data_IF_086546495678
#
_entry.id   IF_086546495678
#
_cell.length_a   1.000
_cell.length_b   1.000
_cell.length_c   1.000
_cell.angle_alpha   90.00
_cell.angle_beta   90.00
_cell.angle_gamma   90.00
#
_symmetry.space_group_name_H-M   'P 1'
#
loop_
_entity.id
_entity.type
_entity.pdbx_description
1 polymer ?
#
# COMPACT_ATOMS: atom_id res chain seq x y z
N UNK A 1 -91.83 88.15 -6.83
CA UNK A 1 -92.45 86.18 -6.68
C UNK A 1 -92.60 85.84 -8.55
N UNK A 2 -92.24 85.11 -8.11
CA UNK A 2 -92.82 83.90 -9.33
C UNK A 2 -91.71 82.60 -9.38
N UNK A 3 -92.35 81.76 -9.65
CA UNK A 3 -91.70 80.15 -9.43
C UNK A 3 -91.71 79.76 -10.88
N UNK A 4 -90.45 78.88 -10.85
CA UNK A 4 -89.89 77.92 -12.27
C UNK A 4 -90.26 78.02 -13.62
N UNK A 5 -89.40 77.54 -13.88
CA UNK A 5 -89.69 75.80 -14.58
C UNK A 5 -88.59 74.81 -14.44
N UNK A 6 -88.68 73.63 -14.69
CA UNK A 6 -88.16 72.41 -14.40
C UNK A 6 -86.81 72.01 -16.10
N UNK A 7 -86.47 71.03 -15.54
CA UNK A 7 -84.92 70.90 -15.83
C UNK A 7 -84.32 70.18 -16.85
N UNK A 8 -83.39 70.04 -17.65
CA UNK A 8 -82.41 69.47 -18.78
C UNK A 8 -80.92 69.43 -18.48
N UNK A 9 -79.68 68.52 -19.24
CA UNK A 9 -80.04 67.59 -19.24
C UNK A 9 -78.20 66.43 -18.70
N UNK A 10 -78.31 65.78 -18.04
CA UNK A 10 -77.10 64.74 -18.42
C UNK A 10 -76.45 65.33 -19.22
N UNK A 11 -75.05 65.86 -18.38
CA UNK A 11 -73.78 65.85 -19.71
C UNK A 11 -72.79 64.96 -19.24
N UNK A 12 -72.24 64.44 -20.15
CA UNK A 12 -71.20 62.89 -20.57
C UNK A 12 -70.80 62.88 -19.55
N UNK A 13 -69.69 61.74 -19.10
CA UNK A 13 -68.64 61.94 -18.26
C UNK A 13 -67.43 61.74 -19.24
N UNK A 14 -66.48 62.69 -18.34
CA UNK A 14 -64.88 62.68 -18.68
C UNK A 14 -64.37 61.66 -18.67
N UNK A 15 -63.70 60.54 -19.86
CA UNK A 15 -62.65 59.38 -19.26
C UNK A 15 -61.70 59.81 -17.65
N UNK A 16 -61.86 59.13 -17.10
CA UNK A 16 -60.51 58.89 -16.39
C UNK A 16 -58.97 59.31 -16.54
N UNK A 17 -58.48 59.97 -15.99
CA UNK A 17 -57.04 60.17 -16.79
C UNK A 17 -56.24 58.87 -15.75
N UNK A 18 -56.25 58.17 -16.46
CA UNK A 18 -55.01 57.11 -15.55
C UNK A 18 -54.01 57.33 -15.06
N UNK A 19 -53.78 58.02 -13.75
CA UNK A 19 -52.74 58.41 -12.92
C UNK A 19 -51.92 56.68 -13.04
N UNK A 20 -50.84 56.31 -13.77
CA UNK A 20 -49.76 55.48 -13.56
C UNK A 20 -49.16 55.74 -12.13
N UNK A 21 -49.76 55.26 -10.96
CA UNK A 21 -48.44 55.17 -10.05
C UNK A 21 -47.96 54.28 -10.52
N UNK A 22 -46.61 54.56 -10.50
CA UNK A 22 -45.12 54.32 -9.78
C UNK A 22 -45.26 53.24 -8.98
N UNK A 23 -45.58 52.48 -8.98
CA UNK A 23 -45.94 51.24 -7.88
C UNK A 23 -44.49 51.02 -7.79
N UNK A 24 -43.69 51.37 -6.46
CA UNK A 24 -42.21 50.99 -6.22
C UNK A 24 -42.48 49.76 -5.98
N UNK A 25 -41.85 48.99 -6.89
CA UNK A 25 -41.49 47.22 -6.66
C UNK A 25 -41.01 47.18 -5.39
N UNK A 26 -41.66 46.72 -4.57
CA UNK A 26 -41.89 45.90 -2.46
C UNK A 26 -40.25 45.06 -2.90
N UNK A 27 -38.76 45.36 -3.47
CA UNK A 27 -37.85 44.59 -3.99
C UNK A 27 -37.76 42.96 -2.47
N UNK A 28 -37.97 42.40 -2.63
CA UNK A 28 -38.41 41.14 -2.13
C UNK A 28 -36.65 41.43 -1.63
N UNK A 29 -36.19 41.03 -0.17
CA UNK A 29 -34.60 41.00 0.21
C UNK A 29 -34.44 40.15 -0.24
N UNK A 30 -33.57 39.80 -1.51
CA UNK A 30 -32.29 38.85 -1.76
C UNK A 30 -31.33 38.68 -0.94
N UNK A 31 -31.13 37.76 -0.54
CA UNK A 31 -30.11 37.24 0.41
C UNK A 31 -28.98 37.36 -0.42
N UNK A 32 -27.49 38.07 -0.02
CA UNK A 32 -26.52 37.38 -0.82
C UNK A 32 -26.19 36.44 -1.15
N UNK A 33 -25.86 36.00 -2.56
CA UNK A 33 -25.39 34.86 -2.65
C UNK A 33 -23.81 34.48 -1.91
N UNK A 34 -22.92 35.43 -1.82
CA UNK A 34 -22.12 35.32 -1.08
C UNK A 34 -22.27 34.43 0.57
N UNK A 35 -22.58 35.48 1.20
CA UNK A 35 -22.62 34.37 2.83
C UNK A 35 -22.77 33.09 2.70
N UNK A 36 -24.53 33.44 2.11
CA UNK A 36 -25.14 31.60 1.46
C UNK A 36 -23.90 30.70 1.55
N UNK A 37 -22.98 30.91 0.36
CA UNK A 37 -21.86 30.01 0.08
C UNK A 37 -21.16 29.51 1.38
N UNK A 38 -20.72 30.70 1.94
CA UNK A 38 -19.74 30.60 2.71
C UNK A 38 -20.54 29.34 3.81
N UNK A 39 -21.62 29.55 4.37
CA UNK A 39 -22.22 29.16 5.42
C UNK A 39 -22.84 27.31 4.93
N UNK A 40 -22.80 27.21 3.50
CA UNK A 40 -22.75 26.17 2.80
C UNK A 40 -21.29 25.34 2.75
N UNK A 41 -20.12 26.21 2.70
CA UNK A 41 -19.28 25.92 2.58
C UNK A 41 -18.24 25.64 3.91
N UNK A 42 -18.82 25.88 4.88
CA UNK A 42 -18.84 25.89 6.50
C UNK A 42 -19.29 24.50 6.90
N UNK A 43 -20.55 24.43 6.52
CA UNK A 43 -21.70 23.32 6.87
C UNK A 43 -20.52 22.22 6.49
N UNK A 44 -20.66 21.97 4.93
CA UNK A 44 -20.59 21.04 4.45
C UNK A 44 -18.64 20.56 5.05
N UNK A 45 -17.91 21.35 5.39
CA UNK A 45 -16.30 21.36 6.00
C UNK A 45 -16.52 20.61 7.36
N UNK A 46 -17.37 21.17 7.99
CA UNK A 46 -18.12 20.71 9.55
C UNK A 46 -18.70 19.59 9.25
N UNK A 47 -19.77 18.66 8.15
CA UNK A 47 -20.04 17.92 7.97
C UNK A 47 -19.07 16.83 7.65
N UNK A 48 -18.31 16.95 6.57
CA UNK A 48 -17.24 16.08 6.26
C UNK A 48 -16.10 15.84 7.49
N UNK A 49 -16.11 17.17 8.81
CA UNK A 49 -15.12 16.36 9.69
C UNK A 49 -16.12 15.79 10.27
N UNK A 50 -16.91 15.77 11.00
CA UNK A 50 -17.76 15.30 11.50
C UNK A 50 -18.25 14.28 10.81
N UNK A 51 -18.15 13.70 9.92
CA UNK A 51 -18.26 12.08 9.11
C UNK A 51 -16.98 11.66 9.15
N UNK A 52 -15.51 12.25 8.98
CA UNK A 52 -14.03 11.24 9.44
C UNK A 52 -14.37 11.07 10.79
N UNK A 53 -14.78 11.87 11.86
CA UNK A 53 -14.65 12.14 12.87
C UNK A 53 -15.21 10.61 13.37
N UNK A 54 -16.89 10.74 13.13
CA UNK A 54 -17.84 9.71 13.72
C UNK A 54 -17.15 7.97 12.96
N UNK A 55 -16.86 8.34 11.63
CA UNK A 55 -16.38 7.08 10.66
C UNK A 55 -15.18 6.36 11.38
N UNK A 56 -14.21 6.98 12.00
CA UNK A 56 -13.03 7.26 11.98
C UNK A 56 -12.89 5.87 13.03
N UNK A 57 -11.74 4.69 12.59
CA UNK A 57 -11.92 3.69 13.44
C UNK A 57 -11.22 3.82 14.89
N UNK A 58 -10.75 4.74 15.05
CA UNK A 58 -10.92 5.18 16.59
C UNK A 58 -12.28 4.89 17.37
N UNK A 59 -13.25 5.45 17.23
CA UNK A 59 -14.51 5.58 17.98
C UNK A 59 -15.37 4.46 18.17
N UNK A 60 -15.10 3.27 17.40
CA UNK A 60 -15.27 1.67 17.96
C UNK A 60 -14.65 1.35 19.09
N UNK A 61 -13.66 2.22 19.75
CA UNK A 61 -12.71 1.67 20.50
C UNK A 61 -13.81 2.56 21.83
N UNK A 62 -14.12 1.62 23.19
CA UNK A 62 -14.23 2.29 24.15
C UNK A 62 -13.82 3.66 24.84
N UNK A 63 -14.57 4.47 25.70
CA UNK A 63 -14.07 5.83 25.45
C UNK A 63 -12.38 6.01 26.23
N UNK A 64 -12.58 5.29 27.35
CA UNK A 64 -10.83 5.11 28.26
C UNK A 64 -9.20 4.91 27.22
N UNK A 65 -9.96 3.84 26.48
CA UNK A 65 -8.85 3.32 25.22
C UNK A 65 -8.77 4.86 23.99
N UNK A 66 -10.00 4.82 23.72
CA UNK A 66 -9.89 5.76 22.59
C UNK A 66 -9.10 6.93 22.84
N UNK A 67 -9.35 7.57 23.97
CA UNK A 67 -8.64 8.85 24.85
C UNK A 67 -7.04 8.35 24.71
N UNK A 68 -6.66 7.31 24.86
CA UNK A 68 -4.91 6.98 24.86
C UNK A 68 -4.40 6.40 23.70
N UNK A 69 -5.28 5.97 23.01
CA UNK A 69 -5.02 6.33 21.35
C UNK A 69 -5.03 7.55 20.50
N UNK A 70 -5.66 8.13 21.06
CA UNK A 70 -5.35 9.64 19.86
C UNK A 70 -4.28 10.28 20.87
N UNK A 71 -4.07 10.02 21.97
CA UNK A 71 -2.85 10.76 22.32
C UNK A 71 -1.64 10.25 21.47
N UNK A 72 -1.52 8.85 21.47
CA UNK A 72 -0.84 8.16 20.70
C UNK A 72 -0.21 8.60 19.61
N UNK A 73 -1.58 8.75 18.95
CA UNK A 73 -1.14 9.12 17.47
C UNK A 73 -0.84 10.39 17.19
N UNK A 74 -1.10 11.41 17.99
CA UNK A 74 -0.61 13.02 18.16
C UNK A 74 0.71 12.98 18.31
N UNK A 75 1.11 12.40 19.07
CA UNK A 75 2.66 12.23 19.66
C UNK A 75 3.40 11.81 18.62
N UNK A 76 2.90 10.91 17.82
CA UNK A 76 3.59 9.84 17.01
C UNK A 76 3.81 10.82 15.55
N UNK A 77 2.48 11.47 15.34
CA UNK A 77 2.40 12.23 13.99
C UNK A 77 2.92 13.55 13.38
N UNK A 78 2.26 14.44 15.10
CA UNK A 78 2.29 15.99 15.58
C UNK A 78 3.32 16.45 16.33
N UNK A 79 3.76 16.08 16.84
CA UNK A 79 5.03 16.22 18.20
C UNK A 79 6.26 15.44 17.86
N UNK A 80 6.21 14.47 17.45
CA UNK A 80 7.47 13.64 16.74
C UNK A 80 8.31 13.37 18.03
N UNK A 81 7.14 12.96 18.99
CA UNK A 81 7.98 12.42 19.91
C UNK A 81 7.21 10.63 20.47
N UNK A 82 8.27 9.73 19.82
CA UNK A 82 8.03 8.34 19.42
C UNK A 82 8.08 7.59 20.80
N UNK A 83 8.61 7.86 21.96
CA UNK A 83 8.42 7.20 22.84
C UNK A 83 7.36 7.76 24.09
N UNK A 84 6.87 9.04 24.36
CA UNK A 84 5.64 9.10 24.49
C UNK A 84 4.56 8.51 23.84
N UNK A 85 4.72 7.95 22.80
CA UNK A 85 3.77 7.82 21.95
C UNK A 85 3.60 6.28 21.92
N UNK A 86 4.71 5.92 22.66
CA UNK A 86 4.98 4.38 22.93
C UNK A 86 3.93 3.62 24.07
N UNK A 87 4.16 4.95 25.19
CA UNK A 87 3.38 4.28 26.52
C UNK A 87 2.17 4.91 26.35
N UNK A 88 1.69 5.68 25.95
CA UNK A 88 0.20 6.04 25.19
C UNK A 88 -0.69 4.93 24.62
N UNK A 89 0.19 4.01 23.62
CA UNK A 89 -0.22 2.89 23.02
C UNK A 89 -0.18 1.78 23.98
N UNK A 90 1.06 1.65 24.52
CA UNK A 90 0.98 0.46 25.77
C UNK A 90 -0.15 0.42 26.27
N UNK A 91 -0.50 1.77 27.11
CA UNK A 91 -1.62 1.94 28.01
C UNK A 91 -2.96 1.80 27.35
N UNK A 92 -2.95 1.85 26.28
CA UNK A 92 -4.61 1.59 25.55
C UNK A 92 -3.82 0.29 25.01
N UNK A 93 -3.30 -0.54 25.16
CA UNK A 93 -3.82 -1.85 24.82
C UNK A 93 -3.93 -2.71 26.03
N UNK A 94 -2.89 -2.18 27.20
CA UNK A 94 -3.47 -2.69 28.67
C UNK A 94 -4.51 -2.04 28.85
N UNK A 95 -5.59 -1.37 28.05
CA UNK A 95 -7.24 -1.57 28.87
C UNK A 95 -7.37 -2.07 27.79
N UNK A 96 -7.61 -2.34 26.87
CA UNK A 96 -7.68 -3.20 25.67
C UNK A 96 -8.05 -4.76 26.58
N UNK A 97 -7.08 -5.11 26.79
CA UNK A 97 -7.25 -6.79 27.68
C UNK A 97 -7.96 -6.15 28.80
N UNK A 98 -7.77 -5.24 29.73
CA UNK A 98 -8.87 -5.53 30.36
C UNK A 98 -10.47 -5.03 30.11
N UNK A 99 -10.40 -4.82 29.00
CA UNK A 99 -11.81 -4.92 29.20
C UNK A 99 -12.54 -5.83 28.50
N UNK A 100 -13.66 -6.31 28.94
CA UNK A 100 -14.62 -7.85 29.09
C UNK A 100 -15.57 -7.46 27.50
N UNK A 101 -15.44 -6.37 26.84
CA UNK A 101 -16.03 -6.28 25.68
C UNK A 101 -15.22 -6.69 24.39
N UNK A 102 -14.08 -6.59 24.69
CA UNK A 102 -12.91 -6.43 23.54
C UNK A 102 -12.23 -8.11 23.52
N UNK A 103 -12.83 -8.44 22.01
CA UNK A 103 -11.86 -9.69 22.77
C UNK A 103 -10.47 -9.35 21.77
N UNK A 104 -9.45 -10.46 22.72
CA UNK A 104 -7.58 -10.18 22.38
C UNK A 104 -7.76 -10.55 20.65
N UNK A 105 -8.06 -11.55 20.28
CA UNK A 105 -8.39 -11.91 18.68
C UNK A 105 -9.18 -10.53 17.89
N UNK A 106 -10.28 -9.92 18.48
CA UNK A 106 -10.73 -8.91 17.95
C UNK A 106 -10.11 -7.69 16.92
N UNK A 107 -10.20 -7.67 15.55
CA UNK A 107 -9.51 -6.59 14.46
C UNK A 107 -9.23 -4.61 15.39
N UNK A 108 -10.01 -4.49 16.79
CA UNK A 108 -9.56 -3.72 17.34
C UNK A 108 -8.28 -3.60 18.28
N UNK A 109 -8.31 -4.70 18.63
CA UNK A 109 -7.04 -4.63 19.48
C UNK A 109 -5.72 -5.45 18.99
N UNK A 110 -6.17 -6.08 17.75
CA UNK A 110 -4.96 -7.13 17.13
C UNK A 110 -3.98 -5.32 16.49
N UNK A 111 -5.56 -4.21 16.01
CA UNK A 111 -4.98 -2.97 15.77
C UNK A 111 -3.71 -2.33 16.28
N UNK A 112 -4.44 -2.36 17.55
CA UNK A 112 -3.51 -1.80 18.56
C UNK A 112 -1.87 -2.19 18.67
N UNK A 113 -2.44 -3.65 18.92
CA UNK A 113 -0.69 -4.37 18.41
C UNK A 113 0.12 -3.87 17.61
N UNK A 114 -0.75 -3.90 16.06
CA UNK A 114 0.10 -3.82 15.02
C UNK A 114 0.68 -2.55 14.75
N UNK A 115 -0.16 -1.78 15.32
CA UNK A 115 0.47 -0.19 15.56
C UNK A 115 1.80 0.31 16.54
N UNK A 116 1.90 -0.71 17.90
CA UNK A 116 2.78 -0.45 18.72
C UNK A 116 4.02 -0.83 17.89
N UNK A 117 3.94 -2.60 17.31
CA UNK A 117 4.67 -3.31 16.54
C UNK A 117 5.95 -2.46 15.71
N UNK A 118 4.82 -1.58 15.04
CA UNK A 118 5.32 -0.87 13.97
C UNK A 118 6.53 0.56 14.77
N UNK A 119 5.66 1.25 15.31
CA UNK A 119 6.39 2.09 16.16
C UNK A 119 7.66 1.53 16.76
N UNK A 120 7.65 0.72 17.27
CA UNK A 120 9.12 -0.14 17.82
C UNK A 120 10.37 -0.55 16.85
N UNK A 121 9.42 -1.37 15.51
CA UNK A 121 10.54 -0.65 14.40
C UNK A 121 11.40 0.12 14.29
N UNK A 122 10.29 1.21 13.90
CA UNK A 122 10.29 2.60 13.56
C UNK A 122 11.54 3.22 14.79
N UNK A 123 11.52 2.69 15.91
CA UNK A 123 12.63 3.17 17.25
C UNK A 123 13.92 2.17 16.97
N UNK A 124 13.68 1.25 16.13
CA UNK A 124 15.24 0.03 16.34
C UNK A 124 15.10 -0.57 17.28
N UNK A 125 13.56 -0.73 18.15
CA UNK A 125 13.35 -2.00 19.03
C UNK A 125 12.99 -3.01 18.26
N UNK A 126 13.64 -3.61 18.06
CA UNK A 126 13.39 -4.85 17.03
C UNK A 126 12.99 -6.35 17.87
N UNK A 127 13.02 -6.37 19.32
CA UNK A 127 12.84 -7.45 19.97
C UNK A 127 11.33 -7.08 20.88
N UNK A 128 11.68 -5.56 21.44
CA UNK A 128 9.97 -5.39 21.26
C UNK A 128 8.71 -5.56 20.35
N UNK A 129 9.33 -4.94 19.10
CA UNK A 129 8.25 -5.40 18.19
C UNK A 129 8.01 -6.90 17.47
N UNK A 130 8.62 -7.54 18.44
CA UNK A 130 8.88 -8.85 17.66
C UNK A 130 7.97 -9.95 18.70
N UNK A 131 7.90 -9.53 20.26
CA UNK A 131 7.46 -9.99 21.16
C UNK A 131 5.83 -9.18 20.96
N UNK A 132 5.29 -8.14 20.37
CA UNK A 132 3.82 -7.67 19.61
C UNK A 132 3.62 -8.33 18.97
N UNK A 133 4.03 -8.47 17.68
CA UNK A 133 3.71 -9.15 16.73
C UNK A 133 3.33 -10.46 17.11
N UNK A 134 4.27 -11.29 17.73
CA UNK A 134 3.96 -12.41 17.80
C UNK A 134 2.56 -12.21 18.73
N UNK A 135 2.52 -11.38 19.70
CA UNK A 135 1.01 -11.49 20.51
C UNK A 135 0.18 -12.08 19.61
N UNK A 136 0.22 -10.32 18.51
CA UNK A 136 -0.85 -10.32 17.08
C UNK A 136 -1.47 -11.55 16.74
N UNK A 137 -0.28 -12.01 16.35
CA UNK A 137 -0.17 -13.89 15.03
C UNK A 137 -1.31 -14.27 16.18
N UNK A 138 -0.43 -14.83 17.53
CA UNK A 138 -1.38 -15.67 18.10
C UNK A 138 -2.65 -15.52 18.71
N UNK A 139 -2.61 -14.75 18.94
CA UNK A 139 -4.10 -14.08 19.31
C UNK A 139 -5.30 -14.07 18.34
N UNK A 140 -4.75 -14.39 16.87
CA UNK A 140 -5.79 -14.46 15.63
C UNK A 140 -5.40 -16.46 15.39
N UNK A 141 -4.17 -16.62 15.34
CA UNK A 141 -4.02 -17.69 14.33
C UNK A 141 -4.08 -19.27 15.67
N UNK A 142 -3.57 -18.95 16.76
CA UNK A 142 -3.20 -19.99 17.94
C UNK A 142 -3.60 -19.23 19.15
N UNK A 143 -5.71 -18.81 19.37
CA UNK A 143 -6.14 -18.51 20.63
C UNK A 143 -6.30 -19.21 21.33
N UNK A 144 -5.53 -19.45 22.35
CA UNK A 144 -5.51 -20.52 23.43
C UNK A 144 -4.59 -21.74 23.10
N UNK A 145 -3.17 -21.38 22.17
CA UNK A 145 -2.97 -22.62 21.58
C UNK A 145 -3.92 -23.42 21.12
N UNK A 146 -4.41 -23.02 20.25
CA UNK A 146 -5.08 -23.59 19.34
C UNK A 146 -5.59 -23.63 17.84
N UNK A 147 -4.70 -23.45 17.01
CA UNK A 147 -4.74 -23.62 15.50
C UNK A 147 -6.52 -23.62 15.47
N UNK A 148 -6.96 -22.24 14.69
CA UNK A 148 -8.00 -21.75 14.39
C UNK A 148 -8.49 -21.80 12.80
N UNK A 149 -9.26 -22.23 12.30
CA UNK A 149 -9.74 -22.11 10.46
C UNK A 149 -10.13 -20.64 10.07
N UNK A 150 -8.94 -20.26 9.39
CA UNK A 150 -8.90 -18.74 9.05
C UNK A 150 -9.25 -18.58 7.73
N UNK A 151 -10.32 -17.40 7.88
CA UNK A 151 -11.23 -17.21 6.30
C UNK A 151 -11.16 -15.59 6.39
N UNK A 152 -11.26 -15.18 4.85
CA UNK A 152 -11.50 -13.68 4.66
C UNK A 152 -10.34 -12.82 5.02
N UNK A 153 -10.48 -11.69 5.59
CA UNK A 153 -9.71 -10.23 6.07
C UNK A 153 -8.87 -10.92 6.88
N UNK A 154 -9.48 -11.86 8.04
CA UNK A 154 -8.45 -12.27 9.28
C UNK A 154 -7.52 -12.95 8.40
N UNK A 155 -7.77 -14.15 7.77
CA UNK A 155 -6.72 -14.79 7.09
C UNK A 155 -5.68 -14.05 6.56
N UNK A 156 -5.95 -12.89 5.48
CA UNK A 156 -5.13 -12.23 5.12
C UNK A 156 -4.29 -11.80 5.94
N UNK A 157 -4.92 -11.35 7.28
CA UNK A 157 -3.99 -10.24 8.12
C UNK A 157 -2.97 -11.06 8.69
N UNK A 158 -3.39 -12.35 9.37
CA UNK A 158 -2.70 -13.43 9.90
C UNK A 158 -1.19 -13.39 8.81
N UNK A 159 -1.32 -13.69 7.40
CA UNK A 159 -0.37 -13.81 6.14
C UNK A 159 0.09 -12.69 6.24
N UNK A 160 0.09 -11.48 6.62
CA UNK A 160 0.89 -10.21 6.55
C UNK A 160 1.96 -10.06 8.03
N UNK A 161 1.10 -10.34 9.10
CA UNK A 161 1.96 -10.96 10.02
C UNK A 161 2.86 -11.84 10.36
N UNK A 162 2.42 -13.10 9.75
CA UNK A 162 3.86 -14.22 9.65
C UNK A 162 4.97 -13.38 8.44
N UNK A 163 4.58 -13.03 7.64
CA UNK A 163 5.57 -12.53 6.61
C UNK A 163 6.32 -11.27 7.48
N UNK A 164 5.83 -10.22 8.36
CA UNK A 164 6.19 -9.75 9.36
C UNK A 164 7.22 -10.15 10.13
N UNK A 165 6.45 -10.79 11.14
CA UNK A 165 7.54 -12.20 11.84
C UNK A 165 8.53 -12.53 10.93
N UNK A 166 8.45 -12.88 9.70
CA UNK A 166 9.45 -13.36 8.93
C UNK A 166 10.54 -12.12 9.03
N UNK A 167 10.53 -10.83 8.59
CA UNK A 167 11.56 -10.11 8.11
C UNK A 167 12.13 -10.15 9.50
N UNK A 168 11.40 -9.92 10.84
CA UNK A 168 12.00 -9.67 12.26
C UNK A 168 12.67 -10.45 12.40
N UNK A 169 12.46 -12.01 12.51
CA UNK A 169 13.36 -12.84 12.54
C UNK A 169 14.80 -12.99 11.73
N UNK A 170 14.71 -12.93 10.44
CA UNK A 170 15.57 -12.63 9.64
C UNK A 170 16.81 -11.49 10.18
N UNK A 171 16.04 -10.38 10.54
CA UNK A 171 17.10 -9.27 11.12
C UNK A 171 17.90 -9.64 12.39
N UNK A 172 17.11 -10.29 13.13
CA UNK A 172 17.97 -11.17 14.42
C UNK A 172 18.82 -12.31 14.16
N UNK A 173 19.40 -12.41 12.59
CA UNK A 173 19.60 -13.50 12.09
C UNK A 173 19.12 -15.10 12.63
N UNK A 174 17.76 -15.63 12.81
CA UNK A 174 17.26 -16.48 13.41
C UNK A 174 16.34 -17.63 12.20
N UNK A 175 17.28 -17.49 10.96
CA UNK A 175 16.59 -18.15 9.68
C UNK A 175 15.64 -19.32 10.25
N UNK A 176 16.10 -20.23 11.09
CA UNK A 176 14.70 -21.60 10.96
C UNK A 176 13.21 -20.81 11.31
N UNK A 177 13.64 -19.66 12.30
CA UNK A 177 11.83 -19.16 12.30
C UNK A 177 12.01 -18.26 11.19
N UNK A 178 12.84 -17.51 10.63
CA UNK A 178 12.21 -16.93 9.61
C UNK A 178 11.80 -17.41 8.05
N UNK A 179 11.99 -18.71 7.94
CA UNK A 179 11.52 -19.45 7.08
C UNK A 179 10.55 -20.26 7.66
N UNK A 180 10.24 -20.34 8.30
CA UNK A 180 8.67 -21.25 8.64
C UNK A 180 7.78 -20.07 8.91
N UNK A 181 7.75 -18.96 9.13
CA UNK A 181 6.86 -17.82 8.87
C UNK A 181 6.62 -17.34 7.59
N UNK A 182 7.70 -17.03 6.55
CA UNK A 182 7.76 -17.05 5.29
C UNK A 182 7.16 -18.29 4.21
N UNK A 183 7.05 -19.64 5.05
CA UNK A 183 6.67 -21.01 3.77
C UNK A 183 5.07 -20.35 4.71
N UNK A 184 4.32 -20.88 5.88
CA UNK A 184 3.57 -20.24 6.36
C UNK A 184 2.75 -19.45 5.90
N UNK A 185 2.74 -18.40 5.46
CA UNK A 185 2.54 -17.26 4.40
C UNK A 185 1.63 -17.66 3.42
N UNK A 186 3.05 -18.15 3.06
CA UNK A 186 2.91 -19.02 1.49
C UNK A 186 1.73 -20.31 1.04
N UNK A 187 2.12 -20.62 2.23
CA UNK A 187 0.99 -22.26 1.86
C UNK A 187 0.00 -21.25 2.52
N UNK A 188 -0.78 -20.88 3.49
CA UNK A 188 -1.99 -20.06 3.57
C UNK A 188 -2.54 -19.54 2.29
N UNK A 189 -1.76 -18.67 0.98
CA UNK A 189 -2.12 -18.19 0.25
C UNK A 189 -2.55 -18.88 -0.77
N UNK A 190 -1.71 -20.52 -1.28
CA UNK A 190 -1.62 -21.58 -1.72
C UNK A 190 -3.18 -22.85 -1.84
N UNK A 191 -3.42 -22.58 -0.36
CA UNK A 191 -4.46 -23.13 0.31
C UNK A 191 -5.65 -22.57 0.12
N UNK A 192 -5.96 -21.49 0.07
CA UNK A 192 -7.29 -20.67 -0.53
C UNK A 192 -7.29 -20.64 -1.57
N UNK A 193 -6.34 -20.50 -3.16
CA UNK A 193 -6.59 -20.72 -4.36
C UNK A 193 -6.65 -22.22 -4.33
N UNK A 194 -6.33 -23.15 -3.79
CA UNK A 194 -6.82 -24.58 -3.95
C UNK A 194 -8.03 -24.84 -3.66
N UNK A 195 -8.98 -24.13 -2.72
CA UNK A 195 -10.36 -24.74 -2.65
C UNK A 195 -11.49 -23.58 -2.96
N UNK A 196 -10.93 -22.24 -4.06
CA UNK A 196 -11.62 -21.59 -4.98
C UNK A 196 -11.51 -22.30 -5.91
N UNK A 197 -10.56 -23.21 -6.28
CA UNK A 197 -10.40 -23.86 -7.47
C UNK A 197 -11.22 -25.24 -7.18
N UNK A 198 -11.19 -26.07 -5.91
CA UNK A 198 -12.13 -26.82 -6.24
C UNK A 198 -13.77 -26.89 -6.35
N UNK A 199 -13.92 -25.69 -5.73
CA UNK A 199 -15.38 -25.28 -5.72
C UNK A 199 -15.57 -24.77 -7.19
N UNK A 200 -14.94 -24.72 -8.14
CA UNK A 200 -15.14 -24.44 -9.56
C UNK A 200 -15.42 -25.37 -10.50
N UNK A 201 -14.82 -26.62 -9.69
CA UNK A 201 -15.06 -27.54 -11.29
C UNK A 201 -15.70 -27.54 -12.47
N UNK A 202 -15.45 -27.35 -13.30
CA UNK A 202 -15.68 -27.75 -14.41
C UNK A 202 -14.43 -28.77 -14.46
N UNK A 203 -15.46 -29.86 -14.84
CA UNK A 203 -14.10 -31.12 -14.75
C UNK A 203 -12.92 -31.46 -16.26
N UNK A 204 -12.42 -30.23 -16.36
CA UNK A 204 -11.46 -30.59 -17.82
C UNK A 204 -10.36 -29.73 -17.40
N UNK A 205 -10.24 -29.20 -16.47
CA UNK A 205 -8.69 -28.22 -16.04
C UNK A 205 -7.91 -29.01 -15.03
N UNK A 206 -6.96 -30.10 -15.35
CA UNK A 206 -5.98 -30.58 -14.24
C UNK A 206 -5.24 -29.52 -14.74
N UNK A 207 -5.21 -28.45 -13.33
CA UNK A 207 -4.46 -27.27 -13.24
C UNK A 207 -3.15 -27.75 -12.68
N UNK A 208 -2.02 -27.79 -13.85
CA UNK A 208 -0.61 -28.06 -13.23
C UNK A 208 -0.73 -26.48 -12.42
N UNK A 209 0.23 -26.52 -11.26
CA UNK A 209 0.16 -25.54 -10.51
C UNK A 209 1.59 -24.05 -11.42
N UNK A 210 1.98 -24.75 -12.41
CA UNK A 210 2.58 -24.34 -13.38
C UNK A 210 1.88 -24.18 -15.16
N UNK A 211 0.67 -24.54 -15.13
CA UNK A 211 0.31 -24.60 -16.52
C UNK A 211 0.66 -22.58 -17.33
N UNK A 212 0.95 -22.46 -18.28
CA UNK A 212 1.03 -21.45 -18.83
C UNK A 212 -0.46 -20.62 -18.67
N UNK A 213 -1.36 -20.76 -18.44
CA UNK A 213 -2.59 -19.88 -18.57
C UNK A 213 -2.70 -20.36 -17.12
N UNK A 214 -2.82 -18.80 -17.04
CA UNK A 214 -3.46 -17.85 -15.53
C UNK A 214 -5.11 -18.26 -15.36
N UNK A 215 -5.47 -19.13 -15.18
CA UNK A 215 -6.50 -19.79 -14.64
C UNK A 215 -6.46 -19.60 -13.07
N UNK A 216 -5.74 -19.31 -12.66
CA UNK A 216 -5.84 -18.92 -10.92
C UNK A 216 -7.17 -17.74 -10.42
N UNK A 217 -8.24 -18.37 -10.00
CA UNK A 217 -8.53 -17.82 -9.27
C UNK A 217 -8.75 -17.66 -7.77
N UNK A 218 -9.09 -16.22 -7.18
CA UNK A 218 -8.44 -15.84 -5.79
C UNK A 218 -9.58 -15.54 -4.90
N UNK A 219 -9.66 -15.72 -4.12
CA UNK A 219 -10.77 -15.26 -3.39
C UNK A 219 -10.59 -13.56 -2.98
N UNK A 220 -12.18 -13.47 -3.02
CA UNK A 220 -12.67 -11.38 -3.71
C UNK A 220 -11.78 -11.11 -2.10
N UNK A 221 -11.10 -11.33 -1.29
CA UNK A 221 -10.40 -11.15 -0.56
C UNK A 221 -8.58 -10.48 -0.61
N UNK A 222 -8.50 -11.71 -1.02
CA UNK A 222 -7.15 -11.34 -1.92
C UNK A 222 -6.93 -11.15 -3.33
N UNK A 223 -5.63 -10.76 -3.62
CA UNK A 223 -5.29 -9.95 -4.65
C UNK A 223 -3.96 -11.10 -5.54
N UNK A 224 -3.68 -10.37 -6.73
CA UNK A 224 -2.14 -11.31 -7.13
C UNK A 224 -1.27 -10.50 -6.78
N UNK A 225 -1.23 -9.16 -6.61
CA UNK A 225 -0.19 -8.64 -5.03
C UNK A 225 0.13 -9.11 -4.45
N UNK A 226 -0.63 -9.58 -3.50
CA UNK A 226 -0.40 -9.81 -2.20
C UNK A 226 0.08 -11.40 -2.55
N UNK A 227 -0.19 -12.34 -2.99
CA UNK A 227 0.35 -13.47 -3.82
C UNK A 227 1.61 -13.24 -4.03
N UNK A 228 2.20 -12.58 -5.06
CA UNK A 228 3.47 -12.37 -5.84
C UNK A 228 4.48 -11.37 -4.64
N UNK A 229 3.91 -10.30 -3.61
CA UNK A 229 5.01 -10.32 -2.84
C UNK A 229 5.04 -11.00 -1.70
N UNK A 230 4.23 -11.83 -1.28
CA UNK A 230 4.22 -13.29 -0.44
C UNK A 230 5.74 -13.92 -1.09
N UNK A 231 5.49 -14.20 -2.02
CA UNK A 231 6.50 -15.58 -3.38
C UNK A 231 7.19 -14.79 -3.06
N UNK A 232 7.91 -13.29 -3.25
CA UNK A 232 8.80 -12.51 -3.60
C UNK A 232 10.04 -12.60 -2.24
N UNK A 233 8.96 -12.43 -1.05
CA UNK A 233 9.95 -11.91 0.16
C UNK A 233 10.29 -13.24 0.29
N UNK A 234 9.37 -14.70 0.29
CA UNK A 234 10.21 -15.88 0.33
C UNK A 234 11.39 -16.52 -0.33
N UNK A 235 11.32 -15.83 -2.05
CA UNK A 235 12.54 -15.80 -2.68
C UNK A 235 13.48 -14.94 -2.49
N UNK A 236 13.39 -13.57 -1.74
CA UNK A 236 14.44 -13.16 -1.53
C UNK A 236 15.43 -13.56 -0.04
N UNK A 237 14.37 -14.26 0.61
CA UNK A 237 15.14 -14.89 1.84
C UNK A 237 15.85 -15.80 1.31
N UNK A 238 15.77 -16.96 0.51
CA UNK A 238 16.18 -18.27 -0.28
C UNK A 238 17.52 -17.55 -0.56
N UNK A 239 17.34 -16.45 -1.70
CA UNK A 239 18.35 -15.67 -2.30
C UNK A 239 19.34 -15.56 -1.63
N UNK A 240 19.31 -14.60 -0.63
CA UNK A 240 19.80 -14.38 0.19
C UNK A 240 21.22 -15.27 1.27
N UNK A 241 20.72 -16.54 0.70
CA UNK A 241 21.51 -17.58 1.53
C UNK A 241 21.43 -18.60 0.15
N UNK A 242 21.99 -18.18 -0.58
CA UNK A 242 22.55 -18.98 -1.37
C UNK A 242 21.76 -19.80 -2.59
N UNK A 243 20.91 -20.14 -1.68
CA UNK A 243 19.40 -20.98 -1.63
C UNK A 243 18.69 -21.05 -3.11
N UNK A 244 19.43 -20.64 -3.84
CA UNK A 244 18.97 -20.65 -5.69
C UNK A 244 18.12 -21.45 -6.25
N UNK A 245 17.89 -22.62 -5.62
CA UNK A 245 16.60 -23.78 -6.31
C UNK A 245 16.00 -23.56 -5.57
N UNK A 246 15.63 -22.89 -4.78
CA UNK A 246 14.22 -22.32 -4.47
C UNK A 246 14.08 -21.69 -4.38
N UNK A 247 14.92 -19.85 -4.67
CA UNK A 247 14.37 -18.82 -4.76
C UNK A 247 14.13 -18.87 -6.61
N UNK A 248 14.45 -19.21 -7.37
CA UNK A 248 14.38 -19.27 -8.91
C UNK A 248 12.94 -19.18 -9.08
N UNK A 249 12.25 -20.35 -8.90
CA UNK A 249 10.86 -20.83 -8.78
C UNK A 249 9.64 -19.95 -8.65
N UNK A 250 10.12 -19.50 -6.81
CA UNK A 250 8.90 -18.51 -6.29
C UNK A 250 9.08 -17.09 -6.83
N UNK A 251 10.56 -16.43 -7.46
CA UNK A 251 10.64 -15.38 -8.25
C UNK A 251 9.60 -15.40 -9.96
N UNK A 252 10.12 -17.10 -10.50
CA UNK A 252 8.93 -16.78 -12.00
C UNK A 252 7.68 -17.10 -11.73
N UNK A 253 7.24 -17.64 -10.39
CA UNK A 253 6.03 -17.49 -10.04
C UNK A 253 5.30 -16.14 -9.86
N UNK A 254 5.75 -15.25 -9.34
CA UNK A 254 5.65 -14.37 -8.95
C UNK A 254 5.74 -13.48 -10.01
N UNK A 255 6.74 -13.60 -10.98
CA UNK A 255 6.46 -13.10 -12.33
C UNK A 255 5.50 -13.18 -12.98
N UNK A 256 4.81 -14.28 -13.47
CA UNK A 256 3.72 -14.77 -13.59
C UNK A 256 2.34 -14.73 -13.43
N UNK A 257 2.60 -14.01 -12.32
CA UNK A 257 1.04 -13.51 -11.66
C UNK A 257 0.94 -11.79 -11.71
N UNK A 258 2.29 -10.99 -12.69
CA UNK A 258 1.59 -9.81 -13.18
C UNK A 258 1.45 -9.69 -14.79
N UNK A 259 0.13 -9.68 -15.39
CA UNK A 259 -0.76 -9.98 -16.63
C UNK A 259 -0.95 -8.26 -16.82
N UNK A 260 -0.95 -7.83 -18.41
CA UNK A 260 0.27 -8.29 -18.93
C UNK A 260 1.40 -8.08 -17.78
N UNK A 261 3.03 -8.42 -18.37
CA UNK A 261 4.17 -8.24 -17.54
C UNK A 261 4.62 -6.75 -17.62
N UNK A 262 4.17 -6.21 -18.75
CA UNK A 262 4.84 -4.70 -19.49
C UNK A 262 4.00 -3.77 -18.92
N UNK A 263 3.33 -4.23 -18.33
CA UNK A 263 2.20 -2.83 -17.41
C UNK A 263 3.13 -2.63 -16.01
N UNK A 264 3.80 -2.92 -15.50
CA UNK A 264 4.38 -2.32 -14.15
C UNK A 264 5.72 -2.56 -14.01
N UNK A 265 6.35 -1.65 -13.74
CA UNK A 265 7.95 -1.60 -13.87
C UNK A 265 8.24 -3.03 -12.19
N UNK A 266 7.61 -3.34 -11.51
CA UNK A 266 7.98 -4.38 -10.50
C UNK A 266 8.22 -5.44 -11.70
N UNK A 267 7.70 -5.88 -12.37
CA UNK A 267 7.91 -6.44 -13.39
C UNK A 267 9.32 -7.15 -13.79
N UNK A 268 10.35 -5.93 -14.04
CA UNK A 268 11.60 -5.37 -14.08
C UNK A 268 12.58 -5.76 -12.90
N UNK A 269 11.96 -5.21 -12.08
CA UNK A 269 12.53 -5.92 -10.22
C UNK A 269 12.54 -7.30 -10.09
N UNK A 270 11.36 -8.30 -10.67
CA UNK A 270 11.16 -9.36 -10.33
C UNK A 270 12.57 -9.81 -11.31
N UNK A 271 12.65 -9.61 -12.85
CA UNK A 271 13.70 -10.13 -13.32
C UNK A 271 14.96 -9.80 -13.06
N UNK A 272 15.59 -8.68 -12.50
CA UNK A 272 16.40 -8.27 -11.96
C UNK A 272 17.09 -9.28 -10.20
N UNK A 273 16.21 -9.51 -10.13
CA UNK A 273 16.15 -11.12 -8.66
C UNK A 273 16.38 -12.12 -9.53
N UNK A 274 15.80 -12.59 -10.23
CA UNK A 274 16.11 -13.52 -11.08
C UNK A 274 17.52 -13.35 -11.93
N UNK A 275 17.71 -12.68 -12.56
CA UNK A 275 19.44 -12.38 -13.22
C UNK A 275 20.64 -12.58 -11.67
N UNK A 276 20.15 -12.08 -10.79
CA UNK A 276 21.03 -12.26 -9.53
C UNK A 276 21.31 -13.63 -9.22
N UNK A 277 20.48 -14.27 -8.76
CA UNK A 277 19.97 -16.00 -8.79
C UNK A 277 20.46 -16.28 -9.78
N UNK A 278 20.93 -16.08 -10.98
CA UNK A 278 21.39 -16.85 -11.88
C UNK A 278 23.02 -16.62 -12.28
N UNK A 279 23.11 -15.38 -11.54
CA UNK A 279 24.23 -14.53 -11.19
C UNK A 279 25.00 -15.63 -10.31
N UNK A 280 24.49 -16.04 -9.07
CA UNK A 280 25.07 -16.95 -8.03
C UNK A 280 25.31 -18.23 -8.33
N UNK A 281 24.23 -18.84 -9.33
CA UNK A 281 24.53 -20.14 -9.94
C UNK A 281 25.72 -20.20 -10.93
N UNK A 282 26.43 -19.21 -11.48
CA UNK A 282 26.95 -19.15 -12.08
C UNK A 282 27.03 -18.90 -13.90
N UNK A 283 25.76 -18.55 -14.22
CA UNK A 283 25.34 -18.92 -15.32
C UNK A 283 25.01 -17.44 -16.13
N UNK A 284 25.84 -16.99 -16.30
CA UNK A 284 25.88 -15.46 -16.57
C UNK A 284 25.49 -15.28 -17.73
N UNK A 285 25.34 -15.93 -18.84
CA UNK A 285 24.61 -15.95 -20.09
C UNK A 285 23.34 -15.95 -19.69
N UNK A 286 22.17 -16.60 -19.05
CA UNK A 286 20.90 -16.72 -18.46
C UNK A 286 20.80 -14.82 -17.73
N UNK A 287 21.75 -14.80 -16.57
CA UNK A 287 21.77 -13.32 -16.06
C UNK A 287 21.83 -12.11 -16.78
N UNK A 288 22.31 -12.14 -17.59
CA UNK A 288 22.81 -11.00 -18.64
C UNK A 288 21.30 -10.83 -19.50
N UNK A 289 20.07 -11.93 -20.29
CA UNK A 289 19.32 -12.34 -20.82
C UNK A 289 17.85 -11.99 -20.00
N UNK A 290 17.90 -12.18 -18.78
CA UNK A 290 16.94 -11.52 -17.95
C UNK A 290 17.39 -10.05 -17.49
N UNK A 291 18.41 -9.87 -17.31
CA UNK A 291 18.81 -8.20 -16.60
C UNK A 291 18.22 -7.24 -17.56
N UNK A 292 18.68 -7.65 -19.08
CA UNK A 292 18.27 -7.14 -20.88
C UNK A 292 17.14 -6.69 -20.69
N UNK A 293 16.54 -7.58 -20.23
CA UNK A 293 14.82 -7.92 -20.62
C UNK A 293 14.29 -7.12 -19.76
N UNK A 294 14.63 -6.89 -18.41
CA UNK A 294 14.18 -5.91 -17.37
C UNK A 294 14.40 -4.51 -18.09
N UNK A 295 15.69 -4.60 -18.17
CA UNK A 295 15.86 -3.01 -18.66
C UNK A 295 15.07 -2.51 -19.68
N UNK A 296 15.28 -3.14 -20.79
CA UNK A 296 14.23 -3.02 -21.81
C UNK A 296 12.71 -2.53 -21.55
N UNK A 297 12.34 -3.16 -21.06
CA UNK A 297 10.85 -3.10 -20.20
C UNK A 297 10.84 -1.72 -19.39
N UNK A 298 11.59 -1.09 -18.50
CA UNK A 298 11.57 0.28 -18.15
C UNK A 298 11.95 1.13 -18.97
N UNK A 299 12.79 1.02 -20.27
CA UNK A 299 13.14 2.06 -21.17
C UNK A 299 11.76 2.08 -21.40
N UNK A 300 11.52 0.98 -22.26
CA UNK A 300 9.93 1.15 -22.90
C UNK A 300 8.36 1.63 -22.42
N UNK A 301 8.61 1.67 -20.96
CA UNK A 301 7.81 2.14 -20.03
C UNK A 301 7.36 3.20 -20.75
N UNK A 302 5.86 3.87 -20.87
CA UNK A 302 5.11 4.80 -21.07
C UNK A 302 6.00 5.91 -20.26
N UNK A 303 6.19 7.14 -20.62
CA UNK A 303 6.90 8.47 -19.85
C UNK A 303 5.82 9.28 -19.04
N UNK A 304 4.44 8.77 -19.38
CA UNK A 304 3.19 9.29 -18.13
C UNK A 304 3.31 8.97 -17.22
N UNK A 305 3.86 7.62 -16.76
CA UNK A 305 3.51 6.83 -15.65
C UNK A 305 4.79 6.07 -14.65
N UNK A 306 6.25 6.80 -15.41
CA UNK A 306 7.29 6.49 -14.80
C UNK A 306 7.13 6.71 -13.53
N UNK A 307 7.38 5.85 -12.36
CA UNK A 307 7.63 6.21 -11.11
C UNK A 307 9.14 6.10 -10.20
N UNK A 308 8.99 7.10 -9.42
CA UNK A 308 10.23 6.58 -8.79
C UNK A 308 10.97 5.27 -8.94
N UNK A 309 10.67 4.34 -8.52
CA UNK A 309 11.11 2.66 -8.59
C UNK A 309 11.64 2.53 -10.15
N UNK A 310 10.55 2.82 -11.08
CA UNK A 310 10.93 2.37 -12.00
C UNK A 310 12.57 2.77 -12.57
N UNK A 311 12.85 4.45 -12.31
CA UNK A 311 13.82 4.68 -12.49
C UNK A 311 14.70 4.14 -11.18
N UNK A 312 14.86 3.94 -10.45
CA UNK A 312 15.82 3.10 -9.67
C UNK A 312 15.86 1.45 -9.76
N UNK A 313 15.01 0.51 -10.00
CA UNK A 313 15.17 -0.61 -10.43
C UNK A 313 16.07 -0.41 -12.14
N UNK A 314 15.81 0.58 -13.16
CA UNK A 314 16.59 0.89 -13.81
C UNK A 314 18.36 0.92 -13.53
N UNK A 315 18.70 1.89 -12.49
CA UNK A 315 20.04 2.04 -11.89
C UNK A 315 20.21 0.82 -11.83
N UNK A 316 19.49 -0.17 -10.91
CA UNK A 316 20.35 -1.37 -10.43
C UNK A 316 20.38 -2.33 -11.75
N UNK A 317 19.39 -2.23 -12.71
CA UNK A 317 19.66 -3.20 -13.49
C UNK A 317 20.82 -2.98 -14.65
N UNK A 318 21.26 -1.63 -14.53
CA UNK A 318 22.42 -1.08 -15.37
C UNK A 318 23.60 -1.51 -14.35
N UNK A 319 23.90 -1.80 -13.10
CA UNK A 319 24.79 -1.94 -12.01
C UNK A 319 25.14 -3.69 -12.21
N UNK A 320 23.76 -4.10 -12.21
CA UNK A 320 23.75 -5.90 -12.27
C UNK A 320 24.46 -6.65 -13.48
N UNK A 321 23.97 -5.29 -14.93
CA UNK A 321 24.78 -5.97 -16.18
C UNK A 321 25.87 -5.51 -16.20
N UNK A 322 26.56 -4.11 -15.59
CA UNK A 322 27.94 -4.09 -15.36
C UNK A 322 28.75 -4.91 -14.22
N UNK A 323 28.02 -6.15 -13.43
CA UNK A 323 28.77 -6.78 -12.26
C UNK A 323 28.57 -8.27 -13.18
N UNK A 324 27.57 -8.69 -14.01
CA UNK A 324 27.70 -9.83 -15.10
C UNK A 324 28.83 -9.67 -16.06
N UNK A 325 29.13 -8.50 -17.08
CA UNK A 325 30.46 -7.96 -17.60
C UNK A 325 31.54 -8.09 -16.89
N UNK A 326 31.53 -7.69 -15.75
CA UNK A 326 33.19 -8.00 -15.11
C UNK A 326 33.28 -9.21 -14.95
N UNK A 327 32.39 -9.94 -14.33
CA UNK A 327 32.19 -11.18 -14.14
C UNK A 327 32.59 -12.42 -15.58
N UNK A 328 32.42 -11.49 -16.54
CA UNK A 328 32.56 -12.29 -18.04
C UNK A 328 33.78 -12.09 -18.25
N UNK A 329 34.30 -11.20 -18.16
CA UNK A 329 35.91 -10.62 -18.54
C UNK A 329 35.88 -9.39 -19.57
N UNK A 330 34.50 -9.13 -19.75
CA UNK A 330 34.32 -7.88 -20.86
C UNK A 330 34.48 -6.68 -19.57
N UNK A 331 35.37 -5.96 -19.03
CA UNK A 331 35.74 -4.74 -18.16
C UNK A 331 35.40 -3.40 -19.01
N UNK A 332 35.56 -3.49 -20.33
CA UNK A 332 35.43 -2.03 -21.30
C UNK A 332 33.62 -2.29 -21.07
N UNK A 333 32.19 -3.28 -21.11
CA UNK A 333 31.25 -3.28 -21.38
C UNK A 333 30.81 -2.71 -19.65
N UNK A 334 31.69 -3.33 -18.87
CA UNK A 334 31.68 -3.43 -17.11
C UNK A 334 31.45 -1.72 -16.89
N UNK A 335 32.53 -1.55 -17.48
CA UNK A 335 32.56 0.43 -17.06
C UNK A 335 31.31 0.75 -17.35
N UNK A 336 31.33 0.99 -18.80
CA UNK A 336 30.39 1.60 -19.49
C UNK A 336 28.88 1.49 -18.85
N UNK A 337 28.74 0.36 -18.43
CA UNK A 337 26.87 -0.03 -17.84
C UNK A 337 27.29 0.65 -16.05
N UNK A 338 28.31 0.23 -15.21
CA UNK A 338 28.79 0.90 -14.19
C UNK A 338 28.19 2.46 -14.27
N UNK A 339 28.82 3.49 -15.20
CA UNK A 339 28.66 4.88 -15.84
C UNK A 339 27.22 5.38 -15.77
N UNK A 340 26.54 4.51 -16.53
CA UNK A 340 25.30 4.61 -16.79
C UNK A 340 24.32 4.64 -15.71
N UNK A 341 24.80 3.52 -14.82
CA UNK A 341 23.93 3.05 -13.14
C UNK A 341 24.17 4.26 -12.42
N UNK A 342 25.34 5.00 -12.65
CA UNK A 342 25.85 6.13 -11.73
C UNK A 342 25.58 7.33 -11.85
N UNK A 343 25.18 7.68 -13.45
CA UNK A 343 25.24 8.88 -13.75
C UNK A 343 23.39 8.95 -13.67
N UNK A 344 22.58 7.67 -13.87
CA UNK A 344 21.29 7.69 -13.76
C UNK A 344 20.65 7.91 -12.07
N UNK A 345 21.49 7.55 -11.35
CA UNK A 345 21.61 7.11 -9.86
C UNK A 345 21.69 8.87 -9.24
N UNK A 346 22.75 9.51 -9.77
CA UNK A 346 22.90 10.65 -9.40
C UNK A 346 21.47 12.06 -9.76
N UNK A 347 21.08 11.32 -11.07
CA UNK A 347 20.00 11.98 -11.14
C UNK A 347 18.57 12.25 -10.91
N UNK A 348 18.54 10.84 -10.48
CA UNK A 348 17.19 10.32 -9.32
C UNK A 348 17.59 10.89 -7.83
N UNK A 349 18.52 11.10 -7.60
CA UNK A 349 18.99 11.41 -5.94
C UNK A 349 19.28 9.54 -5.39
N UNK A 350 19.55 9.23 -5.81
CA UNK A 350 19.76 7.74 -5.17
C UNK A 350 21.44 7.35 -4.84
N UNK A 351 21.06 7.78 -3.57
CA UNK A 351 22.85 7.85 -2.97
C UNK A 351 23.54 6.21 -3.18
N UNK A 352 22.86 4.78 -2.95
CA UNK A 352 23.25 3.90 -2.75
C UNK A 352 23.95 3.07 -3.97
N UNK A 353 22.98 3.39 -4.76
CA UNK A 353 23.22 3.16 -6.19
C UNK A 353 24.43 4.10 -6.68
N UNK A 354 24.62 4.99 -6.32
CA UNK A 354 25.76 6.19 -6.78
C UNK A 354 27.40 5.34 -6.33
N UNK A 355 27.18 5.23 -4.91
CA UNK A 355 28.35 4.68 -4.07
C UNK A 355 28.83 3.33 -4.53
N UNK A 356 27.78 1.99 -4.92
CA UNK A 356 28.38 1.03 -5.39
C UNK A 356 28.67 1.26 -6.65
N UNK A 357 28.26 1.54 -7.45
CA UNK A 357 28.30 2.37 -8.76
C UNK A 357 30.22 3.20 -8.91
N UNK A 358 30.56 3.49 -7.90
CA UNK A 358 31.87 4.13 -7.89
C UNK A 358 32.77 3.37 -7.40
N UNK A 359 32.40 2.62 -6.17
CA UNK A 359 33.08 1.56 -5.76
C UNK A 359 33.65 0.75 -6.60
N UNK A 360 32.55 0.13 -7.73
CA UNK A 360 33.04 -1.07 -8.78
C UNK A 360 33.33 -0.41 -10.14
N UNK A 361 33.19 1.01 -10.21
CA UNK A 361 34.31 1.48 -11.00
C UNK A 361 35.87 1.80 -10.70
N UNK A 362 36.33 1.94 -9.28
CA UNK A 362 37.41 2.19 -8.27
C UNK A 362 38.05 0.24 -8.90
N UNK A 363 37.45 0.03 -8.36
CA UNK A 363 37.87 -1.78 -8.27
C UNK A 363 37.95 -2.29 -10.01
N UNK A 364 37.37 -2.15 -11.13
CA UNK A 364 37.76 -2.51 -12.13
C UNK A 364 38.96 -1.23 -12.83
N UNK A 365 39.37 -0.48 -12.61
CA UNK A 365 40.48 0.85 -12.67
C UNK A 365 41.94 0.33 -12.15
N UNK A 366 41.47 -0.74 -11.04
CA UNK A 366 42.67 -0.98 -10.23
C UNK A 366 43.22 -2.70 -11.06
N UNK A 367 43.05 -3.33 -11.10
CA UNK A 367 42.72 -4.51 -11.96
C UNK A 367 42.83 -4.37 -13.75
#
# INVERSE_FOLDING_TARGET
MARKPAPEPLKQAKPLEFFTQKTNEYRKPTLPAFPLVLIFTATAITCLGLYQYFFSTVYKYPEEIRKNLRKGLYYQNYRNDPTRAVNYYQTALNEAFNNAELDNASPEVTGIMIQLGSLYEELGRIRDALDVFTMAYDAIVTPNNTPVKLDGKIKLRSIGLAQKLGDLHQSLKQDEQAEKYYIWSVEQLLQSHSEVAQLNHDNNSRNNLFSKKIDMVLPPWMTFTDLGASLEALAAFYSSRYKYAYALPLYLRALSLINPPESSCHSAVLMNNISEVFTGMGNLELAQGWAERGLKLVENFNQKKKTRECDECRGVLLFNLGMISELSGNVVKASEYYEKARNLAKKIDYSDCVNEAELALKRINMN
#
